data_IF_438443288620
#
_entry.id   IF_438443288620
#
_cell.length_a   1.000
_cell.length_b   1.000
_cell.length_c   1.000
_cell.angle_alpha   90.00
_cell.angle_beta   90.00
_cell.angle_gamma   90.00
#
_symmetry.space_group_name_H-M   'P 1'
#
loop_
_entity.id
_entity.type
_entity.pdbx_description
1 polymer ?
#
# COMPACT_ATOMS: atom_id res chain seq x y z
N UNK A 1 49.64 -1.04 30.24
CA UNK A 1 48.94 0.22 29.80
C UNK A 1 47.73 -0.98 29.32
N UNK A 2 46.79 -0.62 29.44
CA UNK A 2 45.36 -0.91 28.95
C UNK A 2 44.48 0.26 28.51
N UNK A 3 44.34 -0.25 27.40
CA UNK A 3 43.69 0.40 26.08
C UNK A 3 41.98 0.42 26.14
N UNK A 4 41.68 0.98 27.14
CA UNK A 4 40.03 1.17 26.52
C UNK A 4 39.54 1.52 25.60
N UNK A 5 38.80 0.24 24.78
CA UNK A 5 38.38 0.31 23.61
C UNK A 5 36.59 1.54 23.47
N UNK A 6 36.78 2.29 23.37
CA UNK A 6 35.55 3.39 23.84
C UNK A 6 34.29 2.98 22.22
N UNK A 7 33.36 1.87 22.46
CA UNK A 7 32.18 2.11 21.26
C UNK A 7 31.64 2.78 21.17
N UNK A 8 30.80 2.93 19.51
CA UNK A 8 30.37 3.64 19.18
C UNK A 8 28.87 4.58 19.95
N UNK A 9 29.10 5.47 20.57
CA UNK A 9 27.89 6.13 21.24
C UNK A 9 26.62 6.17 20.14
N UNK A 10 25.79 5.92 20.49
CA UNK A 10 23.79 5.58 19.58
C UNK A 10 23.54 7.26 20.19
N UNK A 11 24.03 8.42 19.63
CA UNK A 11 23.18 9.26 20.27
C UNK A 11 22.15 9.60 19.31
N UNK A 12 21.23 8.95 19.38
CA UNK A 12 19.86 9.23 18.67
C UNK A 12 19.32 10.51 19.51
N UNK A 13 19.58 12.11 18.97
CA UNK A 13 19.28 12.94 19.23
C UNK A 13 18.09 13.27 18.76
N UNK A 14 16.88 13.14 19.95
CA UNK A 14 15.40 13.53 19.40
C UNK A 14 15.94 15.19 19.32
N UNK A 15 15.80 15.17 18.35
CA UNK A 15 15.66 16.74 17.76
C UNK A 15 14.71 17.49 19.14
N UNK A 16 15.13 18.34 19.88
CA UNK A 16 14.10 18.99 20.86
C UNK A 16 13.65 19.99 19.86
N UNK A 17 12.38 20.51 20.02
CA UNK A 17 11.47 21.34 19.01
C UNK A 17 11.91 23.02 19.78
N UNK A 18 13.16 23.44 19.49
CA UNK A 18 13.15 24.75 19.38
C UNK A 18 14.45 25.12 17.90
N UNK A 19 13.57 25.63 17.22
CA UNK A 19 14.03 26.70 15.42
C UNK A 19 13.15 26.57 14.76
N UNK A 20 12.68 27.54 14.69
CA UNK A 20 12.00 28.56 13.44
C UNK A 20 11.76 28.17 12.10
N UNK A 21 10.16 28.11 12.03
CA UNK A 21 9.40 28.85 10.68
C UNK A 21 9.24 28.60 9.65
N UNK A 22 9.82 26.81 9.63
CA UNK A 22 9.91 25.82 8.21
C UNK A 22 9.79 24.62 8.48
N UNK A 23 9.04 24.20 9.58
CA UNK A 23 8.31 23.14 9.92
C UNK A 23 7.28 22.65 8.72
N UNK A 24 7.67 21.58 7.88
CA UNK A 24 6.63 20.78 7.07
C UNK A 24 5.61 20.59 7.66
N UNK A 25 4.84 21.11 7.53
CA UNK A 25 3.36 21.30 8.47
C UNK A 25 3.07 20.17 8.15
N UNK A 26 3.12 19.50 9.55
CA UNK A 26 2.64 17.86 10.01
C UNK A 26 0.94 17.84 9.33
N UNK A 27 0.18 18.54 9.37
CA UNK A 27 -0.97 18.52 8.97
C UNK A 27 -1.44 17.47 7.46
N UNK A 28 -0.37 17.30 6.66
CA UNK A 28 -0.38 16.30 5.53
C UNK A 28 -0.30 15.10 6.05
N UNK A 29 0.67 15.13 7.07
CA UNK A 29 0.90 13.54 7.56
C UNK A 29 -0.22 12.94 8.11
N UNK A 30 -1.07 13.53 9.07
CA UNK A 30 -2.02 13.24 9.56
C UNK A 30 -3.30 12.84 9.04
N UNK A 31 -3.14 12.62 7.68
CA UNK A 31 -4.29 12.36 6.49
C UNK A 31 -3.91 10.89 6.01
N UNK A 32 -2.88 10.31 6.50
CA UNK A 32 -1.65 8.98 5.63
C UNK A 32 -3.00 7.91 6.21
N UNK A 33 -3.10 7.91 6.75
CA UNK A 33 -4.14 7.04 8.07
C UNK A 33 -5.34 6.62 7.09
N UNK A 34 -6.20 8.11 7.07
CA UNK A 34 -7.35 8.11 6.12
C UNK A 34 -7.09 7.93 5.11
N UNK A 35 -6.43 8.41 4.08
CA UNK A 35 -6.38 7.90 2.81
C UNK A 35 -5.99 6.69 2.60
N UNK A 36 -5.73 5.96 3.19
CA UNK A 36 -5.29 3.97 3.51
C UNK A 36 -6.66 3.50 4.23
N UNK A 37 -7.40 4.49 4.45
CA UNK A 37 -8.34 3.57 5.19
C UNK A 37 -9.49 3.45 4.10
N UNK A 38 -9.66 5.13 3.39
CA UNK A 38 -10.44 4.99 2.35
C UNK A 38 -10.27 4.29 1.08
N UNK A 39 -8.80 3.82 0.90
CA UNK A 39 -8.41 3.17 -0.22
C UNK A 39 -8.53 1.58 -0.01
N UNK A 40 -8.77 1.35 1.05
CA UNK A 40 -9.55 -0.27 1.87
C UNK A 40 -10.60 -0.41 0.98
N UNK A 41 -11.41 1.23 1.58
CA UNK A 41 -13.06 0.71 1.73
C UNK A 41 -13.68 1.04 0.21
N UNK A 42 -12.26 1.30 -0.69
CA UNK A 42 -12.69 1.11 -2.43
C UNK A 42 -12.46 -0.41 -2.49
N UNK A 43 -11.41 -0.25 -1.79
CA UNK A 43 -10.86 -2.16 -2.79
C UNK A 43 -11.91 -3.02 -2.18
N UNK A 44 -12.30 -3.09 -1.13
CA UNK A 44 -13.32 -4.00 -0.71
C UNK A 44 -14.84 -3.87 -0.97
N UNK A 45 -15.46 -3.14 -1.75
CA UNK A 45 -16.34 -2.93 -2.68
C UNK A 45 -16.05 -3.88 -3.72
N UNK A 46 -14.97 -3.62 -4.19
CA UNK A 46 -15.15 -4.17 -5.37
C UNK A 46 -14.62 -6.02 -5.13
N UNK A 47 -16.10 -7.11 -5.85
CA UNK A 47 -16.42 -8.14 -5.42
C UNK A 47 -15.61 -9.21 -6.00
N UNK A 48 -14.71 -9.00 -7.19
CA UNK A 48 -14.27 -9.53 -8.38
C UNK A 48 -12.54 -9.37 -7.57
N UNK A 49 -12.26 -8.39 -7.28
CA UNK A 49 -11.40 -8.22 -6.42
C UNK A 49 -11.06 -9.14 -4.73
N UNK A 50 -12.27 -9.10 -4.21
CA UNK A 50 -12.39 -9.94 -3.07
C UNK A 50 -12.51 -11.65 -3.36
N UNK A 51 -13.03 -11.60 -4.52
CA UNK A 51 -13.05 -13.17 -4.59
C UNK A 51 -11.40 -13.69 -5.33
N UNK A 52 -10.42 -12.64 -6.15
CA UNK A 52 -9.07 -13.05 -6.43
C UNK A 52 -8.34 -13.39 -4.94
N UNK A 53 -8.56 -12.51 -3.98
CA UNK A 53 -7.86 -12.58 -3.37
C UNK A 53 -8.50 -13.52 -1.97
N UNK A 54 -9.50 -14.04 -1.77
CA UNK A 54 -9.91 -15.31 -0.53
C UNK A 54 -9.82 -16.68 -1.42
N UNK A 55 -10.57 -16.89 -2.51
CA UNK A 55 -10.50 -18.11 -2.99
C UNK A 55 -8.76 -18.38 -3.70
N UNK A 56 -8.13 -19.75 -3.34
CA UNK A 56 -7.06 -20.13 -3.66
C UNK A 56 -7.35 -20.91 -4.97
N UNK A 57 -8.81 -21.05 -5.66
CA UNK A 57 -9.08 -22.05 -6.60
C UNK A 57 -8.97 -21.29 -8.11
N UNK A 58 -8.65 -21.99 -9.00
CA UNK A 58 -8.75 -21.59 -10.25
C UNK A 58 -9.66 -20.77 -10.86
N UNK A 59 -10.95 -21.19 -10.40
CA UNK A 59 -12.44 -21.02 -10.71
C UNK A 59 -12.53 -20.04 -9.46
N UNK A 60 -12.05 -18.73 -9.14
CA UNK A 60 -12.21 -18.42 -7.91
C UNK A 60 -13.08 -16.91 -8.59
N UNK A 61 -13.18 -16.05 -9.58
CA UNK A 61 -14.35 -15.33 -10.19
C UNK A 61 -15.65 -15.76 -10.77
N UNK A 62 -16.18 -16.99 -10.21
CA UNK A 62 -16.98 -18.18 -10.67
C UNK A 62 -17.71 -18.26 -9.57
N UNK A 63 -17.35 -18.11 -8.26
CA UNK A 63 -17.28 -18.76 -6.91
C UNK A 63 -18.43 -17.38 -6.29
N UNK A 64 -19.27 -17.63 -5.44
CA UNK A 64 -20.17 -16.93 -4.54
C UNK A 64 -19.64 -15.41 -4.48
N UNK A 65 -20.19 -14.35 -4.10
CA UNK A 65 -19.61 -13.25 -3.77
C UNK A 65 -19.02 -13.68 -1.91
N UNK A 66 -18.44 -13.23 -1.30
CA UNK A 66 -17.98 -13.14 0.11
C UNK A 66 -19.11 -12.55 0.98
N UNK A 67 -19.41 -12.96 2.52
CA UNK A 67 -20.11 -12.28 3.70
C UNK A 67 -19.18 -11.12 3.82
N UNK A 68 -20.01 -10.63 4.70
CA UNK A 68 -19.35 -9.43 4.85
C UNK A 68 -18.53 -9.90 6.40
N UNK A 69 -18.78 -10.96 7.07
CA UNK A 69 -17.56 -11.55 7.77
C UNK A 69 -16.59 -11.63 7.19
N UNK A 70 -16.57 -12.55 6.08
CA UNK A 70 -15.29 -13.07 5.34
C UNK A 70 -14.35 -11.84 4.75
N UNK A 71 -14.98 -11.09 4.40
CA UNK A 71 -14.19 -9.46 4.22
C UNK A 71 -13.59 -8.59 5.64
N UNK A 72 -14.44 -8.69 6.51
CA UNK A 72 -13.80 -7.77 7.59
C UNK A 72 -12.65 -8.70 8.32
N UNK A 73 -12.91 -10.21 7.81
CA UNK A 73 -11.60 -11.10 8.41
C UNK A 73 -10.36 -10.92 7.25
N UNK A 74 -10.58 -10.08 6.15
CA UNK A 74 -9.74 -9.77 5.45
C UNK A 74 -8.58 -8.95 5.48
N UNK A 75 -9.41 -8.36 6.48
CA UNK A 75 -8.46 -6.64 6.76
C UNK A 75 -8.38 -6.38 7.95
N UNK A 76 -8.83 -6.77 9.15
CA UNK A 76 -9.25 -6.96 10.45
C UNK A 76 -7.61 -7.85 10.76
N UNK A 77 -7.06 -7.31 11.86
CA UNK A 77 -5.23 -7.86 12.23
C UNK A 77 -5.78 -9.34 13.26
N UNK A 78 -5.62 -10.66 11.65
CA UNK A 78 -5.16 -11.48 12.43
C UNK A 78 -4.96 -12.68 11.35
N UNK A 79 -4.71 -13.70 11.64
CA UNK A 79 -4.34 -15.42 10.59
C UNK A 79 -5.01 -14.98 9.22
N UNK A 80 -5.89 -14.54 9.03
CA UNK A 80 -6.65 -14.47 7.94
C UNK A 80 -6.46 -13.12 7.26
N UNK A 81 -5.88 -12.30 8.01
CA UNK A 81 -5.99 -10.57 7.44
C UNK A 81 -4.62 -10.98 5.62
N UNK A 82 -5.05 -10.32 4.83
CA UNK A 82 -4.72 -10.30 3.29
C UNK A 82 -4.52 -8.58 3.11
N UNK A 83 -5.25 -7.74 3.60
CA UNK A 83 -4.98 -6.45 3.39
C UNK A 83 -4.59 -5.84 4.34
N UNK A 84 -3.19 -4.94 4.56
CA UNK A 84 -2.34 -4.27 5.10
C UNK A 84 -2.40 -2.88 4.84
N UNK A 85 -2.73 -2.06 5.49
CA UNK A 85 -2.33 -0.38 5.52
C UNK A 85 -1.32 0.05 5.72
N UNK A 86 0.36 -1.47 5.83
CA UNK A 86 1.63 -0.73 6.25
C UNK A 86 1.78 -1.82 4.92
N UNK A 87 3.06 -1.33 4.53
CA UNK A 87 4.20 -2.45 4.19
C UNK A 87 4.45 -3.66 4.45
N UNK A 88 3.70 -4.65 4.22
CA UNK A 88 3.77 -6.15 4.66
C UNK A 88 4.39 -6.93 3.83
N UNK A 89 5.81 -7.30 4.37
CA UNK A 89 7.02 -8.52 3.45
C UNK A 89 6.36 -9.45 4.50
N UNK A 90 5.67 -10.46 3.90
CA UNK A 90 5.26 -12.37 3.87
C UNK A 90 6.43 -12.93 4.76
N UNK A 91 7.08 -13.01 5.69
CA UNK A 91 7.95 -13.91 6.26
C UNK A 91 7.52 -15.26 6.41
N UNK A 92 6.09 -15.54 6.21
CA UNK A 92 5.03 -16.35 6.93
C UNK A 92 4.16 -16.84 5.97
N UNK A 93 4.92 -17.14 4.70
CA UNK A 93 4.11 -17.91 3.31
C UNK A 93 4.34 -19.34 3.76
N UNK A 94 3.32 -19.84 5.04
CA UNK A 94 2.63 -21.34 4.98
C UNK A 94 1.63 -21.45 4.57
N UNK A 95 0.65 -20.16 4.12
CA UNK A 95 -0.31 -20.01 3.17
C UNK A 95 -0.50 -19.78 1.99
N UNK A 96 -0.70 -20.73 0.96
CA UNK A 96 -1.56 -20.33 -0.27
C UNK A 96 -2.02 -19.10 -0.67
N UNK A 97 -2.10 -17.73 -0.61
CA UNK A 97 -2.99 -17.05 -0.54
C UNK A 97 -2.25 -15.40 -1.54
N UNK A 98 -3.10 -14.70 -1.51
CA UNK A 98 -2.85 -13.22 -2.22
C UNK A 98 -2.77 -12.19 -1.03
N UNK A 99 -2.25 -11.16 -1.73
CA UNK A 99 -1.80 -10.29 -0.39
C UNK A 99 -1.74 -8.87 -0.97
N UNK A 100 -2.55 -7.85 -0.34
CA UNK A 100 -2.63 -6.41 -0.56
C UNK A 100 -1.72 -5.95 0.59
N UNK A 101 -0.57 -4.48 0.20
CA UNK A 101 -0.09 -3.58 1.11
C UNK A 101 0.14 -2.46 0.86
N UNK A 102 0.17 -1.53 1.52
CA UNK A 102 0.17 0.15 1.04
C UNK A 102 1.12 0.62 1.76
N UNK A 103 1.82 2.05 0.75
CA UNK A 103 2.80 2.89 1.42
C UNK A 103 2.65 3.79 0.96
N UNK A 104 2.95 5.26 2.12
CA UNK A 104 3.04 6.26 1.25
C UNK A 104 4.33 6.58 1.34
N UNK A 105 4.71 7.29 0.05
CA UNK A 105 6.41 7.92 0.01
C UNK A 105 6.71 8.85 -1.01
N UNK A 106 8.08 9.06 -0.92
CA UNK A 106 8.62 10.07 -1.43
C UNK A 106 7.91 11.90 -1.42
N UNK A 107 7.58 11.32 -0.54
CA UNK A 107 6.41 13.16 -0.06
C UNK A 107 7.09 14.16 -0.06
N UNK A 108 7.12 14.82 -0.78
CA UNK A 108 8.39 16.58 -1.37
C UNK A 108 7.13 17.49 -1.60
N UNK A 109 7.29 18.94 -1.44
CA UNK A 109 6.67 20.09 -1.82
C UNK A 109 7.07 20.05 -3.19
N UNK A 110 5.67 20.51 -3.41
CA UNK A 110 5.44 20.61 -5.33
C UNK A 110 6.41 21.87 -5.57
N UNK A 111 7.31 22.07 -5.97
CA UNK A 111 8.24 23.07 -6.51
C UNK A 111 7.31 23.69 -8.31
N UNK A 112 7.02 22.93 -8.53
CA UNK A 112 6.46 23.78 -9.54
C UNK A 112 5.30 24.93 -9.70
N UNK A 113 4.89 24.73 -8.31
CA UNK A 113 4.11 26.12 -8.16
C UNK A 113 4.89 26.89 -7.18
N UNK A 114 5.90 27.68 -7.22
CA UNK A 114 7.02 28.36 -6.39
C UNK A 114 5.96 29.61 -5.46
N UNK A 115 4.62 29.77 -5.78
CA UNK A 115 4.24 30.77 -5.14
C UNK A 115 2.78 29.95 -4.00
N UNK A 116 3.03 28.75 -3.95
CA UNK A 116 2.11 27.31 -3.35
C UNK A 116 3.11 26.90 -2.96
N UNK A 117 4.51 26.53 -3.34
CA UNK A 117 4.86 25.46 -2.43
C UNK A 117 4.98 25.04 -1.38
N UNK A 118 4.70 26.27 -0.45
CA UNK A 118 4.40 25.76 0.63
C UNK A 118 2.81 25.47 1.62
N UNK A 119 2.07 25.57 0.44
CA UNK A 119 0.78 24.73 0.60
C UNK A 119 0.47 23.58 0.38
N UNK A 120 1.47 22.80 -0.32
CA UNK A 120 0.89 21.31 -1.38
C UNK A 120 2.25 20.60 -1.34
N UNK A 121 2.08 19.34 -0.81
CA UNK A 121 2.97 18.37 -1.29
C UNK A 121 2.70 17.15 -2.37
N UNK A 122 3.44 16.31 -2.78
CA UNK A 122 3.65 15.53 -4.02
C UNK A 122 4.26 14.20 -3.68
N UNK A 123 3.39 12.86 -3.77
CA UNK A 123 4.31 11.93 -3.29
C UNK A 123 3.74 10.84 -3.96
N UNK A 124 4.21 9.60 -3.80
CA UNK A 124 3.10 8.63 -4.39
C UNK A 124 2.75 7.60 -3.40
N UNK A 125 1.37 6.89 -3.71
CA UNK A 125 0.40 6.03 -3.09
C UNK A 125 0.68 4.79 -3.56
N UNK A 126 1.95 3.47 -3.17
CA UNK A 126 2.43 2.19 -3.46
C UNK A 126 1.17 1.22 -2.56
N UNK A 127 0.61 0.50 -3.99
CA UNK A 127 -0.04 -0.79 -3.47
C UNK A 127 0.72 -1.79 -4.29
N UNK A 128 1.37 -2.70 -3.22
CA UNK A 128 1.98 -4.02 -3.65
C UNK A 128 1.07 -5.08 -3.40
N UNK A 129 0.92 -5.98 -4.37
CA UNK A 129 0.15 -6.92 -4.74
C UNK A 129 0.77 -8.32 -5.07
N UNK A 130 1.01 -9.06 -4.17
CA UNK A 130 1.57 -10.39 -4.20
C UNK A 130 0.47 -11.75 -4.03
N UNK A 131 0.88 -12.91 -4.70
CA UNK A 131 -0.01 -13.93 -4.94
C UNK A 131 0.98 -15.25 -4.62
N UNK A 132 0.73 -16.17 -4.08
CA UNK A 132 1.66 -17.65 -3.92
C UNK A 132 1.67 -18.20 -5.59
N UNK A 133 2.52 -18.39 -6.16
CA UNK A 133 3.02 -18.65 -7.06
C UNK A 133 2.21 -20.37 -7.76
N UNK A 134 2.04 -21.10 -6.52
CA UNK A 134 1.39 -22.35 -6.34
C UNK A 134 -0.48 -21.73 -7.35
N UNK A 135 -1.16 -21.06 -6.70
CA UNK A 135 -2.06 -20.51 -7.07
C UNK A 135 -1.79 -19.16 -8.16
N UNK A 136 -1.33 -18.98 -8.95
CA UNK A 136 -0.97 -18.28 -9.74
C UNK A 136 -1.84 -18.58 -11.07
N UNK A 137 -2.07 -19.66 -10.73
CA UNK A 137 -3.09 -19.76 -12.70
C UNK A 137 -4.58 -19.40 -12.50
N UNK A 138 -5.33 -19.15 -13.25
CA UNK A 138 -6.72 -19.12 -13.02
C UNK A 138 -7.45 -19.52 -14.38
N UNK A 139 -8.80 -20.12 -14.25
CA UNK A 139 -9.08 -20.03 -15.31
C UNK A 139 -9.65 -18.69 -16.45
N UNK A 140 -9.29 -17.93 -16.26
CA UNK A 140 -9.54 -16.29 -16.74
C UNK A 140 -7.79 -15.74 -17.01
N UNK A 141 -7.04 -16.31 -16.64
CA UNK A 141 -5.51 -15.94 -16.68
C UNK A 141 -4.94 -16.27 -15.28
N UNK A 142 -3.94 -14.78 -15.44
CA UNK A 142 -2.93 -15.03 -14.18
C UNK A 142 -3.76 -14.27 -13.35
N UNK A 143 -3.60 -14.40 -11.72
CA UNK A 143 -4.61 -14.02 -10.47
C UNK A 143 -3.61 -12.46 -10.30
N UNK A 144 -2.57 -12.15 -10.24
CA UNK A 144 -2.05 -11.17 -10.56
C UNK A 144 -2.04 -9.88 -11.13
N UNK A 145 -2.22 -10.47 -12.55
CA UNK A 145 -2.98 -9.26 -13.60
C UNK A 145 -4.15 -9.44 -13.47
N UNK A 146 -4.93 -10.45 -13.23
CA UNK A 146 -6.61 -10.11 -12.24
C UNK A 146 -6.79 -8.88 -11.19
N UNK A 147 -5.92 -8.99 -10.32
CA UNK A 147 -5.76 -8.51 -8.89
C UNK A 147 -5.40 -6.84 -9.57
N UNK A 148 -4.35 -6.92 -10.52
CA UNK A 148 -3.97 -5.73 -10.57
C UNK A 148 -4.93 -4.79 -11.97
N UNK A 149 -5.66 -5.37 -12.43
CA UNK A 149 -6.80 -4.74 -13.11
C UNK A 149 -7.89 -4.38 -12.22
N UNK A 150 -8.53 -4.96 -10.94
CA UNK A 150 -9.21 -4.92 -10.41
C UNK A 150 -8.73 -3.51 -9.33
N UNK A 151 -7.67 -3.76 -8.72
CA UNK A 151 -7.07 -2.76 -7.95
C UNK A 151 -7.19 -1.02 -9.13
N UNK A 152 -6.67 -1.50 -10.26
CA UNK A 152 -6.90 -0.13 -10.93
C UNK A 152 -8.01 0.30 -11.08
N UNK A 153 -9.42 -0.82 -11.31
CA UNK A 153 -10.26 -0.38 -11.75
C UNK A 153 -11.44 0.42 -10.29
N UNK A 154 -10.90 -0.14 -8.91
CA UNK A 154 -11.02 0.88 -7.77
C UNK A 154 -10.48 2.14 -7.10
N UNK A 155 -9.26 2.16 -7.95
CA UNK A 155 -8.65 3.46 -7.06
C UNK A 155 -8.41 4.28 -8.43
N UNK A 156 -8.12 4.02 -9.78
CA UNK A 156 -7.53 4.78 -11.16
C UNK A 156 -8.20 5.65 -11.17
N UNK A 157 -8.29 7.43 -11.49
CA UNK A 157 -9.14 8.16 -11.88
C UNK A 157 -10.13 8.37 -11.20
N UNK A 158 -10.17 8.06 -9.42
CA UNK A 158 -10.98 8.37 -8.53
C UNK A 158 -10.86 9.70 -8.17
N UNK A 159 -11.55 10.93 -8.58
CA UNK A 159 -11.39 12.26 -7.75
C UNK A 159 -11.63 12.64 -6.42
N UNK A 160 -12.03 11.33 -5.99
CA UNK A 160 -11.42 11.79 -4.24
C UNK A 160 -11.77 10.53 -3.06
N UNK A 161 -10.15 10.01 -2.92
CA UNK A 161 -9.83 9.76 -2.13
C UNK A 161 -9.66 11.13 -1.16
N UNK A 162 -10.52 11.58 -0.34
CA UNK A 162 -10.31 12.48 0.68
C UNK A 162 -9.25 13.30 0.56
N UNK A 163 -8.88 14.43 -0.02
CA UNK A 163 -7.60 14.90 0.01
C UNK A 163 -6.16 14.90 -0.91
N UNK A 164 -6.48 13.38 -1.75
CA UNK A 164 -5.71 13.39 -2.24
C UNK A 164 -5.38 13.90 -3.95
N UNK A 165 -6.44 14.31 -4.17
CA UNK A 165 -6.91 14.69 -5.64
C UNK A 165 -6.97 13.36 -6.73
N UNK A 166 -6.62 14.08 -7.55
CA UNK A 166 -6.83 12.58 -8.85
C UNK A 166 -6.02 11.56 -8.59
N UNK A 167 -6.42 10.41 -8.24
CA UNK A 167 -5.21 9.20 -8.40
C UNK A 167 -4.73 9.11 -9.77
N UNK A 168 -3.81 8.76 -10.42
CA UNK A 168 -3.10 8.56 -11.52
C UNK A 168 -2.01 7.90 -11.48
N UNK A 169 -2.05 6.44 -12.48
CA UNK A 169 -0.80 5.74 -12.20
C UNK A 169 0.40 6.05 -12.72
N UNK A 170 1.31 6.45 -11.71
CA UNK A 170 2.73 6.68 -12.04
C UNK A 170 3.78 5.90 -12.49
N UNK A 171 3.66 4.47 -11.30
CA UNK A 171 4.52 3.79 -11.62
C UNK A 171 3.89 2.33 -11.74
N UNK A 172 4.45 1.28 -12.66
CA UNK A 172 4.27 0.28 -12.53
C UNK A 172 5.66 -0.79 -12.45
N UNK A 173 6.04 -1.82 -11.19
CA UNK A 173 7.22 -2.83 -11.35
C UNK A 173 6.97 -3.71 -11.22
N UNK A 174 7.24 -4.93 -11.74
CA UNK A 174 7.12 -6.61 -11.53
C UNK A 174 7.93 -6.50 -10.07
N UNK A 175 7.24 -7.36 -8.68
CA UNK A 175 7.51 -7.64 -7.47
C UNK A 175 7.74 -9.17 -7.14
N UNK A 176 9.28 -9.27 -6.70
CA UNK A 176 9.53 -10.98 -6.50
C UNK A 176 10.02 -10.67 -4.93
N UNK A 177 9.51 -12.00 -4.32
CA UNK A 177 10.07 -11.97 -2.84
C UNK A 177 11.02 -13.01 -2.94
N UNK A 178 12.79 -12.57 -2.69
CA UNK A 178 13.46 -13.82 -2.67
C UNK A 178 13.12 -14.58 -1.64
N UNK A 179 13.55 -15.97 -1.81
CA UNK A 179 13.32 -17.34 -1.25
C UNK A 179 11.48 -17.55 -0.57
N UNK A 180 10.58 -16.83 -1.80
CA UNK A 180 9.53 -17.13 -1.60
C UNK A 180 8.59 -17.44 -2.86
N UNK A 181 7.64 -18.15 -2.76
CA UNK A 181 6.54 -18.69 -3.72
C UNK A 181 5.91 -17.34 -3.84
N UNK A 182 6.41 -16.35 -3.89
CA UNK A 182 5.50 -15.25 -4.22
C UNK A 182 5.90 -14.42 -5.25
N UNK A 183 5.16 -14.13 -6.36
CA UNK A 183 5.38 -12.79 -7.46
C UNK A 183 3.95 -12.14 -6.94
N UNK A 184 4.01 -10.65 -7.75
CA UNK A 184 2.93 -9.63 -8.13
C UNK A 184 3.63 -8.36 -8.97
N UNK A 185 3.28 -7.43 -8.21
CA UNK A 185 3.57 -6.30 -8.90
C UNK A 185 3.09 -4.96 -7.75
N UNK A 186 4.13 -4.00 -7.88
CA UNK A 186 4.34 -2.76 -7.27
C UNK A 186 3.59 -1.73 -8.14
N UNK A 187 2.68 -0.70 -7.54
CA UNK A 187 1.95 0.14 -8.20
C UNK A 187 2.04 1.04 -7.26
N UNK A 188 2.52 2.30 -8.38
CA UNK A 188 2.76 3.46 -7.66
C UNK A 188 1.98 4.80 -8.07
N UNK A 189 0.92 4.98 -7.48
CA UNK A 189 -0.44 6.09 -7.83
C UNK A 189 0.49 7.77 -7.37
N UNK A 190 0.22 8.82 -8.01
CA UNK A 190 0.88 9.79 -7.68
C UNK A 190 -0.49 10.42 -7.17
N UNK A 191 0.13 11.09 -5.74
CA UNK A 191 -1.18 11.75 -4.82
C UNK A 191 -0.71 13.32 -4.52
N UNK A 192 -1.09 14.28 -4.60
CA UNK A 192 -1.09 15.29 -4.11
C UNK A 192 -2.47 15.97 -3.37
N UNK A 193 -1.59 16.52 -2.09
CA UNK A 193 -2.65 16.97 -1.17
C UNK A 193 -1.90 18.58 -0.57
N UNK A 194 -3.13 19.50 0.04
CA UNK A 194 -3.06 20.56 0.43
C UNK A 194 -1.58 19.97 1.44
N UNK A 195 -1.16 21.23 2.23
CA UNK A 195 -0.27 21.46 3.40
C UNK A 195 -1.66 21.73 4.71
#
# INVERSE_FOLDING_TARGET
>A
MAVEARGPRNDVRFLSDENDGQGMNLLGLSNFTKWKQEAVSKLIQNENLMKLMYYDTPDALSKPALTEEQVSNMVAPGKDQQIFQYRHVSNLATKQTSYISMELAYFKPLEEYRLFSEQYVSGLFYIYLLSDIEIMETNQGIRTDLILKEVYRSLDGLDSLIGMGKLGVETQLPLWVDNNSFGGYSIGFKVSDLK
#
